data_IF_392623550350
#
_entry.id   IF_392623550350
#
_cell.length_a   1.000
_cell.length_b   1.000
_cell.length_c   1.000
_cell.angle_alpha   90.00
_cell.angle_beta   90.00
_cell.angle_gamma   90.00
#
_symmetry.space_group_name_H-M   'P 1'
#
loop_
_entity.id
_entity.type
_entity.pdbx_description
1 polymer ?
#
# COMPACT_ATOMS: atom_id res chain seq x y z
N UNK A 1 15.25 -8.66 17.61
CA UNK A 1 13.50 -9.16 17.57
C UNK A 1 12.57 -8.48 17.79
N UNK A 2 11.37 -8.70 17.18
CA UNK A 2 10.68 -8.24 17.06
C UNK A 2 9.63 -7.85 18.66
N UNK A 3 9.09 -6.74 18.57
CA UNK A 3 9.08 -5.59 19.53
C UNK A 3 7.53 -5.15 20.16
N UNK A 4 7.02 -5.53 21.33
CA UNK A 4 5.48 -4.91 21.58
C UNK A 4 5.43 -3.27 21.75
N UNK A 5 4.93 -2.52 21.25
CA UNK A 5 4.81 -1.41 21.58
C UNK A 5 2.91 -1.12 22.53
N UNK A 6 2.31 0.13 22.49
CA UNK A 6 1.17 0.57 22.95
C UNK A 6 0.63 2.03 21.80
N UNK A 7 0.00 1.28 20.80
CA UNK A 7 -0.04 2.58 19.93
C UNK A 7 -1.48 2.54 19.12
N UNK A 8 -2.06 3.78 18.99
CA UNK A 8 -3.16 3.71 18.89
C UNK A 8 -3.94 2.96 19.81
N UNK A 9 -3.92 2.67 21.30
CA UNK A 9 -4.46 2.40 21.96
C UNK A 9 -5.00 0.68 21.77
N UNK A 10 -3.85 0.20 21.21
CA UNK A 10 -3.83 -1.41 21.13
C UNK A 10 -2.23 -1.62 20.90
N UNK A 11 -2.27 -3.20 21.27
CA UNK A 11 -0.76 -3.61 21.01
C UNK A 11 -0.03 -3.98 19.73
N UNK A 12 0.67 -3.04 19.42
CA UNK A 12 1.31 -3.15 17.89
C UNK A 12 2.61 -4.37 18.39
N UNK A 13 3.35 -5.00 17.42
CA UNK A 13 4.38 -5.59 17.44
C UNK A 13 5.13 -5.08 15.49
N UNK A 14 6.13 -4.54 16.44
CA UNK A 14 6.52 -3.96 15.49
C UNK A 14 7.97 -5.23 15.00
N UNK A 15 8.06 -5.47 13.99
CA UNK A 15 9.32 -6.20 13.19
C UNK A 15 10.98 -5.83 12.97
N UNK A 16 11.25 -6.37 12.72
CA UNK A 16 13.17 -6.32 12.65
C UNK A 16 13.15 -5.56 11.80
N UNK A 17 13.76 -4.26 10.66
CA UNK A 17 14.60 -3.88 10.37
C UNK A 17 15.51 -4.57 9.72
N UNK A 18 15.42 -5.47 8.84
CA UNK A 18 16.26 -6.82 7.89
C UNK A 18 16.87 -5.83 6.87
N UNK A 19 18.19 -6.79 6.45
CA UNK A 19 18.64 -5.90 5.56
C UNK A 19 18.14 -6.17 3.85
N UNK A 20 16.94 -7.11 3.68
CA UNK A 20 16.39 -6.96 2.36
C UNK A 20 15.11 -6.16 2.82
N UNK A 21 15.20 -4.69 3.26
CA UNK A 21 14.15 -3.77 3.30
C UNK A 21 15.55 -2.75 3.19
N UNK A 22 16.43 -2.73 2.61
CA UNK A 22 17.48 -1.69 2.54
C UNK A 22 17.00 -1.42 1.57
N UNK A 23 17.67 -0.24 0.83
CA UNK A 23 17.21 0.49 -0.74
C UNK A 23 17.82 -0.49 -1.56
N UNK A 24 19.26 -0.97 -1.38
CA UNK A 24 20.56 -1.58 -1.97
C UNK A 24 20.27 -2.76 -1.94
N UNK A 25 19.67 -3.33 -1.22
CA UNK A 25 19.14 -4.60 -1.31
C UNK A 25 17.43 -5.39 -2.01
N UNK A 26 17.37 -4.15 -2.59
CA UNK A 26 15.92 -4.34 -2.85
C UNK A 26 16.07 -5.52 -4.39
N UNK A 27 15.10 -6.48 -4.65
CA UNK A 27 14.86 -7.01 -5.36
C UNK A 27 14.00 -6.75 -6.65
N UNK A 28 13.01 -5.54 -6.45
CA UNK A 28 11.71 -5.58 -6.81
C UNK A 28 12.20 -4.38 -8.11
N UNK A 29 11.42 -4.13 -9.04
CA UNK A 29 11.68 -3.36 -9.88
C UNK A 29 12.35 -1.86 -10.21
N UNK A 30 13.49 -1.66 -10.36
CA UNK A 30 13.92 -0.14 -10.55
C UNK A 30 13.64 0.67 -11.90
N UNK A 31 13.10 1.69 -12.18
CA UNK A 31 12.81 2.49 -12.94
C UNK A 31 13.25 3.78 -12.81
N UNK A 32 14.51 4.46 -13.16
CA UNK A 32 14.90 5.90 -12.97
C UNK A 32 15.04 5.87 -11.16
N UNK A 33 15.56 4.86 -10.86
CA UNK A 33 16.16 5.14 -9.25
C UNK A 33 14.61 5.17 -8.55
N UNK A 34 13.42 5.17 -9.27
CA UNK A 34 12.07 4.35 -7.90
C UNK A 34 11.83 3.01 -8.63
N UNK A 35 11.60 2.83 -6.80
CA UNK A 35 11.39 1.51 -6.33
C UNK A 35 10.13 1.45 -6.83
N UNK A 36 9.40 -0.02 -7.61
CA UNK A 36 7.90 -0.20 -8.08
C UNK A 36 7.50 -1.49 -6.69
N UNK A 37 6.96 -1.57 -6.14
CA UNK A 37 6.46 -2.61 -5.38
C UNK A 37 7.96 -3.03 -4.80
N UNK A 38 8.44 -1.47 -3.91
CA UNK A 38 9.31 -2.13 -2.86
C UNK A 38 9.22 -3.21 -1.58
N UNK A 39 10.00 -4.10 -1.34
CA UNK A 39 10.29 -5.31 -0.05
C UNK A 39 10.63 -4.64 1.48
N UNK A 40 9.08 -3.76 1.70
CA UNK A 40 9.11 -3.14 2.66
C UNK A 40 8.87 -3.62 3.76
N UNK A 41 9.52 -3.70 5.40
CA UNK A 41 8.62 -4.41 5.93
C UNK A 41 7.08 -4.71 6.61
N UNK A 42 6.89 -5.73 6.91
CA UNK A 42 5.38 -5.97 6.96
C UNK A 42 4.24 -5.22 7.44
N UNK A 43 4.93 -4.25 8.74
CA UNK A 43 4.39 -3.80 9.40
C UNK A 43 4.94 -2.00 9.10
N UNK A 44 5.35 -2.18 8.12
CA UNK A 44 5.95 -0.54 7.51
C UNK A 44 4.95 0.95 7.64
N UNK A 45 4.35 0.61 7.62
CA UNK A 45 2.52 1.10 7.23
C UNK A 45 2.04 1.30 9.00
N UNK A 46 2.51 0.88 9.90
CA UNK A 46 1.96 0.45 11.33
C UNK A 46 2.94 0.57 12.47
N UNK A 47 4.44 1.20 12.27
CA UNK A 47 4.83 1.70 12.69
C UNK A 47 5.30 2.93 13.04
N UNK A 48 5.37 3.70 14.24
CA UNK A 48 4.99 5.35 14.30
C UNK A 48 6.76 5.40 14.10
N UNK A 49 7.40 6.66 13.78
CA UNK A 49 8.28 7.36 13.58
C UNK A 49 9.43 7.39 14.33
N UNK A 50 8.93 7.87 15.30
CA UNK A 50 9.90 7.35 16.57
C UNK A 50 10.09 6.18 17.20
N UNK A 51 9.51 5.08 16.43
CA UNK A 51 9.89 3.49 16.80
C UNK A 51 10.32 2.86 15.75
N UNK A 52 10.94 3.66 14.36
CA UNK A 52 11.55 3.14 13.52
C UNK A 52 13.01 3.38 14.22
N UNK A 53 13.85 1.98 13.73
CA UNK A 53 15.02 1.88 13.68
C UNK A 53 15.68 3.35 12.93
N UNK A 54 16.66 4.18 13.24
CA UNK A 54 17.41 5.16 12.79
C UNK A 54 17.76 4.76 11.24
N UNK A 55 18.04 4.12 11.19
CA UNK A 55 18.64 3.25 9.75
C UNK A 55 17.45 3.17 8.36
N UNK A 56 16.32 2.86 9.23
CA UNK A 56 14.73 3.38 7.99
C UNK A 56 14.30 4.27 7.74
N UNK A 57 14.39 5.68 8.98
CA UNK A 57 14.24 6.44 8.50
C UNK A 57 15.17 6.96 7.91
N UNK A 58 16.40 7.10 7.73
CA UNK A 58 17.45 7.53 6.85
C UNK A 58 16.93 6.69 5.35
N UNK A 59 16.55 5.59 5.47
CA UNK A 59 16.95 4.52 4.00
C UNK A 59 15.20 5.16 3.15
N UNK A 60 14.03 5.21 4.21
CA UNK A 60 13.01 5.33 3.37
C UNK A 60 12.36 6.55 3.85
N UNK A 61 12.55 7.58 4.54
CA UNK A 61 11.74 8.65 5.00
C UNK A 61 12.10 9.82 3.80
N UNK A 62 10.82 9.98 3.10
CA UNK A 62 11.15 11.45 2.16
C UNK A 62 11.69 10.77 0.40
N UNK A 63 11.46 8.82 0.77
CA UNK A 63 11.62 8.06 -0.37
C UNK A 63 10.56 8.03 -0.99
N UNK A 64 9.99 8.41 -2.59
CA UNK A 64 9.07 7.99 -3.16
C UNK A 64 9.13 6.73 -3.97
N UNK A 65 8.18 5.80 -3.66
CA UNK A 65 7.91 4.43 -4.16
C UNK A 65 6.57 4.57 -5.13
N UNK A 66 6.59 3.60 -5.78
CA UNK A 66 5.59 2.76 -6.64
C UNK A 66 4.93 1.70 -6.11
N UNK A 67 3.73 1.49 -5.68
CA UNK A 67 2.81 0.38 -5.85
C UNK A 67 1.62 0.41 -6.47
N UNK A 68 1.73 -1.15 -7.51
CA UNK A 68 0.96 -1.29 -8.01
C UNK A 68 -0.34 -2.02 -7.51
N UNK A 69 -1.48 -1.88 -8.13
CA UNK A 69 -2.56 -2.83 -8.06
C UNK A 69 -3.47 -2.91 -8.97
N UNK A 70 -3.92 -4.66 -9.03
CA UNK A 70 -4.82 -4.45 -10.46
C UNK A 70 -5.94 -5.06 -9.70
N UNK A 71 -7.20 -5.07 -10.74
CA UNK A 71 -8.91 -5.66 -10.68
C UNK A 71 -8.33 -7.13 -9.89
N UNK A 72 -8.61 -7.49 -8.77
CA UNK A 72 -9.25 -8.36 -8.01
C UNK A 72 -10.42 -8.99 -8.37
N UNK A 73 -10.38 -10.07 -9.50
CA UNK A 73 -11.44 -10.69 -9.83
C UNK A 73 -11.99 -11.76 -8.74
N UNK A 74 -12.86 -11.31 -7.64
CA UNK A 74 -13.14 -12.10 -6.67
C UNK A 74 -14.47 -13.37 -7.27
N UNK A 75 -14.43 -14.52 -6.63
CA UNK A 75 -15.77 -15.47 -7.41
C UNK A 75 -16.81 -15.30 -6.00
N UNK A 76 -17.64 -15.67 -6.79
CA UNK A 76 -19.16 -15.27 -5.43
C UNK A 76 -18.97 -16.21 -4.10
N UNK A 77 -18.61 -17.60 -4.68
CA UNK A 77 -18.25 -18.34 -3.16
C UNK A 77 -17.05 -18.28 -2.67
N UNK A 78 -15.93 -17.64 -3.23
CA UNK A 78 -14.75 -16.85 -2.04
C UNK A 78 -15.16 -15.64 -1.55
N UNK A 79 -16.35 -14.94 -1.95
CA UNK A 79 -17.05 -13.54 -1.24
C UNK A 79 -17.56 -14.10 -0.57
N UNK A 80 -18.55 -15.13 -0.32
CA UNK A 80 -19.72 -15.69 0.88
C UNK A 80 -18.24 -15.94 2.22
N UNK A 81 -17.71 -16.95 1.77
CA UNK A 81 -17.03 -17.82 2.53
C UNK A 81 -15.98 -16.66 3.57
N UNK A 82 -15.70 -15.59 2.69
CA UNK A 82 -14.92 -14.50 3.52
C UNK A 82 -15.57 -13.48 4.00
N UNK A 83 -16.81 -13.48 3.89
CA UNK A 83 -17.84 -12.52 4.66
C UNK A 83 -18.47 -13.20 5.64
N UNK A 84 -18.90 -14.75 5.91
CA UNK A 84 -19.51 -15.34 6.39
C UNK A 84 -18.63 -16.20 7.66
N UNK A 85 -17.00 -15.94 7.59
CA UNK A 85 -16.11 -16.11 8.53
C UNK A 85 -15.65 -14.73 9.33
N UNK A 86 -15.86 -13.87 8.67
CA UNK A 86 -15.55 -12.26 9.29
C UNK A 86 -16.94 -11.87 10.26
N UNK A 87 -18.58 -12.49 9.73
CA UNK A 87 -19.72 -12.42 10.64
C UNK A 87 -20.18 -13.90 9.98
N UNK A 88 -20.63 -14.24 11.08
CA UNK A 88 -21.77 -15.41 10.69
C UNK A 88 -22.80 -14.57 10.88
N UNK A 89 -23.59 -13.92 11.05
CA UNK A 89 -25.01 -13.30 10.57
C UNK A 89 -25.05 -12.66 9.42
N UNK A 90 -23.98 -12.89 8.91
CA UNK A 90 -23.84 -12.42 7.53
C UNK A 90 -25.05 -13.13 6.57
N UNK A 91 -25.74 -12.40 5.62
CA UNK A 91 -27.28 -12.35 5.23
C UNK A 91 -26.27 -12.25 3.41
N UNK A 92 -25.88 -13.20 3.21
CA UNK A 92 -25.40 -12.85 1.69
C UNK A 92 -26.48 -12.46 0.50
N UNK A 93 -26.15 -11.60 -0.21
CA UNK A 93 -26.82 -10.48 -1.63
C UNK A 93 -26.78 -11.90 -2.58
N UNK A 94 -28.04 -11.84 -3.64
CA UNK A 94 -27.92 -13.17 -4.20
C UNK A 94 -26.91 -12.78 -6.06
N UNK A 95 -26.88 -14.01 -5.61
CA UNK A 95 -25.39 -13.79 -6.93
C UNK A 95 -25.11 -13.41 -7.72
N UNK A 96 -26.63 -12.72 -9.05
CA UNK A 96 -26.54 -12.30 -10.11
C UNK A 96 -26.39 -10.67 -9.59
N UNK A 97 -26.35 -10.06 -8.01
CA UNK A 97 -26.30 -9.04 -7.44
C UNK A 97 -25.01 -8.54 -7.67
N UNK A 98 -24.58 -9.87 -6.83
CA UNK A 98 -22.64 -9.72 -6.63
C UNK A 98 -22.09 -9.52 -8.14
N UNK A 99 -22.71 -10.67 -9.26
CA UNK A 99 -21.71 -10.32 -10.44
C UNK A 99 -22.14 -9.07 -11.13
N UNK A 100 -22.92 -8.55 -11.21
CA UNK A 100 -23.52 -7.03 -11.16
C UNK A 100 -22.39 -6.15 -10.95
N UNK A 101 -22.57 -5.60 -9.38
CA UNK A 101 -21.83 -5.71 -9.23
C UNK A 101 -19.98 -5.60 -9.22
N UNK A 102 -19.50 -6.93 -9.02
CA UNK A 102 -18.57 -6.84 -9.91
C UNK A 102 -18.08 -6.27 -11.07
N UNK A 103 -19.08 -6.98 -12.21
CA UNK A 103 -18.74 -5.97 -13.46
C UNK A 103 -18.78 -4.32 -13.71
N UNK A 104 -19.78 -3.66 -12.94
CA UNK A 104 -19.61 -2.34 -12.76
C UNK A 104 -18.21 -1.62 -12.14
N UNK A 105 -17.87 -2.51 -11.06
CA UNK A 105 -16.68 -2.23 -10.38
C UNK A 105 -15.37 -2.50 -11.31
N UNK A 106 -15.11 -3.39 -12.10
CA UNK A 106 -14.52 -3.54 -13.23
C UNK A 106 -14.37 -2.79 -14.39
N UNK A 107 -15.22 -1.94 -14.76
CA UNK A 107 -15.86 -1.36 -15.80
C UNK A 107 -15.14 0.09 -14.93
N UNK A 108 -15.69 0.11 -14.00
CA UNK A 108 -14.82 1.37 -13.48
C UNK A 108 -13.56 1.74 -13.17
N UNK A 109 -13.09 0.28 -12.86
CA UNK A 109 -11.69 0.22 -12.71
C UNK A 109 -10.83 0.87 -14.12
N UNK A 110 -11.48 -0.36 -15.22
CA UNK A 110 -10.92 -0.30 -16.63
C UNK A 110 -10.85 0.86 -16.97
N UNK A 111 -11.88 2.18 -16.87
CA UNK A 111 -12.38 3.43 -17.12
C UNK A 111 -10.67 4.41 -16.62
N UNK A 112 -10.27 4.11 -15.40
CA UNK A 112 -9.83 4.99 -14.41
C UNK A 112 -8.54 4.54 -14.79
N UNK A 113 -8.35 2.98 -14.89
CA UNK A 113 -6.78 2.61 -15.21
C UNK A 113 -6.82 1.76 -16.54
N UNK A 114 -6.90 2.55 -17.98
CA UNK A 114 -7.26 1.44 -19.21
C UNK A 114 -6.10 0.52 -18.98
N UNK A 115 -5.03 0.27 -18.59
CA UNK A 115 -3.98 -0.80 -18.53
C UNK A 115 -4.17 -1.68 -17.87
N UNK A 116 -5.00 -1.50 -17.03
CA UNK A 116 -5.53 -2.73 -15.85
C UNK A 116 -4.80 -2.77 -14.41
N UNK A 117 -3.78 -1.94 -14.70
CA UNK A 117 -2.90 -1.32 -13.52
C UNK A 117 -2.91 0.26 -13.09
N UNK A 118 -3.26 0.08 -11.60
CA UNK A 118 -2.97 0.93 -10.66
C UNK A 118 -1.86 1.37 -10.53
N UNK A 119 -0.78 2.73 -10.72
CA UNK A 119 0.32 2.97 -9.98
C UNK A 119 -0.05 4.16 -9.09
N UNK A 120 -0.69 3.93 -7.76
CA UNK A 120 0.01 5.01 -6.65
C UNK A 120 1.72 4.86 -6.18
N UNK A 121 1.58 6.43 -6.25
CA UNK A 121 2.73 6.66 -5.70
C UNK A 121 3.03 7.05 -4.05
N UNK A 122 3.49 6.23 -3.35
CA UNK A 122 3.72 6.43 -1.61
C UNK A 122 5.09 7.30 -1.78
N UNK A 123 4.92 7.24 -0.11
CA UNK A 123 6.01 8.29 0.56
C UNK A 123 5.90 8.13 2.02
N UNK A 124 7.12 7.74 2.73
CA UNK A 124 6.98 8.11 3.87
C UNK A 124 7.17 9.64 4.69
N UNK A 125 6.15 10.28 5.21
CA UNK A 125 6.25 11.96 4.72
C UNK A 125 5.90 12.25 6.27
N UNK A 126 5.57 11.18 7.29
CA UNK A 126 5.02 11.76 8.54
C UNK A 126 3.73 11.97 8.93
N UNK A 127 2.98 11.45 7.15
CA UNK A 127 1.34 11.98 7.50
C UNK A 127 0.37 11.06 8.58
N UNK A 128 -0.91 10.97 8.14
CA UNK A 128 -1.38 10.64 9.42
C UNK A 128 -0.76 9.26 9.57
N UNK A 129 -0.70 9.72 11.04
CA UNK A 129 -0.49 8.00 12.01
C UNK A 129 0.90 7.12 11.40
N UNK A 130 1.79 8.61 11.10
CA UNK A 130 3.22 8.17 10.74
C UNK A 130 3.09 7.07 9.15
N UNK A 131 2.23 6.30 8.78
CA UNK A 131 2.15 6.10 7.51
C UNK A 131 2.74 6.75 6.24
N UNK A 132 3.13 5.77 5.41
CA UNK A 132 3.31 6.37 3.85
C UNK A 132 1.66 7.11 3.59
N UNK A 133 2.04 8.02 2.50
CA UNK A 133 0.97 9.08 2.12
C UNK A 133 0.95 8.67 1.02
N UNK A 134 0.02 8.80 0.30
CA UNK A 134 -0.36 8.65 -1.13
C UNK A 134 -0.27 10.25 -1.51
N UNK A 135 0.88 10.17 -2.51
CA UNK A 135 1.06 11.27 -3.50
C UNK A 135 0.02 11.21 -4.72
N UNK A 136 -1.05 10.23 -4.80
CA UNK A 136 -1.51 10.02 -6.13
C UNK A 136 -1.52 8.79 -6.29
N UNK A 137 -2.47 8.34 -7.11
CA UNK A 137 -3.00 7.53 -8.13
C UNK A 137 -3.40 7.53 -9.65
N UNK A 138 -2.43 6.94 -10.65
CA UNK A 138 -2.10 7.06 -11.80
C UNK A 138 -2.85 5.69 -13.09
N UNK A 139 -2.79 5.95 -14.03
CA UNK A 139 -3.43 5.03 -15.02
C UNK A 139 -1.97 4.46 -15.99
N UNK A 140 -0.78 4.98 -15.55
CA UNK A 140 0.40 4.81 -15.86
C UNK A 140 1.42 4.73 -15.15
N UNK A 141 2.65 4.22 -15.89
CA UNK A 141 4.37 3.95 -15.00
C UNK A 141 4.85 5.79 -15.14
N UNK A 142 4.70 6.21 -16.50
CA UNK A 142 5.01 7.60 -16.67
C UNK A 142 4.75 8.64 -16.14
N UNK A 143 3.14 8.82 -15.91
CA UNK A 143 2.89 9.56 -15.06
C UNK A 143 2.99 9.89 -13.50
N UNK A 144 3.13 8.33 -12.95
CA UNK A 144 3.56 8.06 -11.90
C UNK A 144 4.96 8.73 -11.32
N UNK A 145 5.84 8.19 -12.34
CA UNK A 145 7.48 9.18 -12.54
C UNK A 145 7.67 10.39 -12.55
N UNK A 146 6.42 11.18 -13.23
CA UNK A 146 6.74 12.17 -13.66
C UNK A 146 5.49 13.33 -12.28
N UNK A 147 4.93 12.18 -11.58
CA UNK A 147 4.66 12.75 -10.25
C UNK A 147 5.64 13.06 -9.18
N UNK A 148 6.60 12.10 -9.07
CA UNK A 148 7.67 11.97 -8.31
C UNK A 148 8.71 12.97 -8.56
N UNK A 149 8.73 13.23 -10.00
CA UNK A 149 9.88 14.24 -10.38
C UNK A 149 9.43 15.38 -10.08
N UNK A 150 7.71 15.73 -10.49
CA UNK A 150 7.54 17.17 -10.05
C UNK A 150 7.60 17.41 -8.62
N UNK A 151 7.89 16.49 -7.28
CA UNK A 151 8.24 16.79 -6.41
C UNK A 151 7.07 15.76 -5.86
N UNK A 152 7.41 15.38 -4.43
CA UNK A 152 6.67 14.98 -3.61
C UNK A 152 5.91 16.13 -2.17
N UNK A 153 4.44 15.42 -1.54
CA UNK A 153 4.49 16.43 -0.40
C UNK A 153 4.93 16.06 0.87
N UNK A 154 5.75 16.68 1.56
CA UNK A 154 6.08 16.14 2.54
C UNK A 154 5.33 17.23 3.88
N UNK A 155 5.08 16.35 5.17
CA UNK A 155 4.46 16.48 6.21
C UNK A 155 5.69 16.85 7.27
N UNK A 156 6.54 17.95 7.06
CA UNK A 156 7.43 17.79 7.56
C UNK A 156 7.31 17.39 9.16
N UNK A 157 8.72 16.44 9.42
CA UNK A 157 9.32 16.27 10.76
C UNK A 157 9.91 17.31 11.15
N UNK A 158 9.27 18.06 11.83
CA UNK A 158 10.13 19.26 13.05
C UNK A 158 10.97 18.70 13.99
#
# INVERSE_FOLDING_TARGET
MPRTIQYIGEETEISDYLPEHYPENQTCKVVQGIFINPHLRKDFDYTPNEEREPLENEHWYGRAYIVTDEFIDEKYADFIARMTKRDPQYKPEPEAIFEERQRRCKESWLEAYPSGVRYEVRCLTGGAWDRSSSQGMFASLGQAIEKIESGIITYGYI
#
